data_IF_666687037924
#
_entry.id   IF_666687037924
#
_cell.length_a   1.000
_cell.length_b   1.000
_cell.length_c   1.000
_cell.angle_alpha   90.00
_cell.angle_beta   90.00
_cell.angle_gamma   90.00
#
_symmetry.space_group_name_H-M   'P 1'
#
loop_
_entity.id
_entity.type
_entity.pdbx_description
1 polymer ?
#
# COMPACT_ATOMS: atom_id res chain seq x y z
N UNK A 1 -28.76 -34.87 43.10
CA UNK A 1 -27.77 -35.41 41.44
C UNK A 1 -28.52 -34.12 40.93
N UNK A 2 -27.29 -33.34 39.94
CA UNK A 2 -28.03 -32.60 38.82
C UNK A 2 -25.95 -31.75 38.53
N UNK A 3 -25.81 -31.76 38.02
CA UNK A 3 -24.42 -30.98 37.97
C UNK A 3 -24.17 -30.27 36.50
N UNK A 4 -24.00 -28.74 37.65
CA UNK A 4 -23.39 -27.73 36.78
C UNK A 4 -22.14 -28.31 35.69
N UNK A 5 -22.42 -28.03 34.57
CA UNK A 5 -22.08 -28.28 33.32
C UNK A 5 -20.95 -26.46 33.23
N UNK A 6 -19.57 -26.89 33.62
CA UNK A 6 -18.61 -25.27 33.35
C UNK A 6 -19.22 -25.42 31.68
N UNK A 7 -19.22 -24.14 31.30
CA UNK A 7 -19.08 -24.02 29.75
C UNK A 7 -17.62 -24.46 29.26
N UNK A 8 -17.30 -25.20 28.59
CA UNK A 8 -16.81 -25.70 28.04
C UNK A 8 -15.67 -24.36 27.52
N UNK A 9 -14.54 -24.07 27.89
CA UNK A 9 -13.44 -22.94 27.72
C UNK A 9 -12.97 -23.43 25.82
N UNK A 10 -13.52 -22.91 25.03
CA UNK A 10 -12.66 -23.29 23.20
C UNK A 10 -11.33 -22.78 23.27
N UNK A 11 -10.77 -24.28 23.53
CA UNK A 11 -9.03 -24.29 23.21
C UNK A 11 -8.97 -23.69 21.26
N UNK A 12 -8.88 -22.30 21.08
CA UNK A 12 -8.61 -22.14 20.05
C UNK A 12 -7.02 -22.34 19.63
N UNK A 13 -6.24 -22.84 21.03
CA UNK A 13 -4.88 -22.78 20.87
C UNK A 13 -4.22 -24.12 19.96
N UNK A 14 -5.09 -24.99 19.92
CA UNK A 14 -4.79 -26.21 19.52
C UNK A 14 -4.82 -25.89 18.03
N UNK A 15 -6.20 -25.65 17.27
CA UNK A 15 -6.57 -25.95 16.21
C UNK A 15 -5.35 -24.88 15.41
N UNK A 16 -4.92 -23.54 15.80
CA UNK A 16 -4.23 -22.48 15.21
C UNK A 16 -2.83 -23.36 14.81
N UNK A 17 -2.50 -24.32 15.92
CA UNK A 17 -0.59 -24.67 16.24
C UNK A 17 -0.91 -26.23 15.10
N UNK A 18 -1.58 -26.42 15.05
CA UNK A 18 -2.33 -27.66 13.60
C UNK A 18 -1.92 -26.93 12.50
N UNK A 19 -2.69 -25.53 11.99
CA UNK A 19 -2.76 -24.83 11.07
C UNK A 19 -1.38 -24.64 10.41
N UNK A 20 -0.60 -24.30 11.51
CA UNK A 20 0.68 -23.96 11.19
C UNK A 20 1.77 -24.72 10.94
N UNK A 21 1.34 -25.89 11.39
CA UNK A 21 1.94 -26.80 10.94
C UNK A 21 2.26 -27.50 9.55
N UNK A 22 0.40 -27.46 8.95
CA UNK A 22 0.33 -27.67 7.86
C UNK A 22 0.57 -26.33 6.56
N UNK A 23 0.87 -25.11 7.07
CA UNK A 23 1.56 -24.32 5.98
C UNK A 23 2.93 -25.17 6.01
N UNK A 24 3.48 -24.92 7.42
CA UNK A 24 5.05 -25.11 7.19
C UNK A 24 5.32 -25.95 6.18
N UNK A 25 4.92 -27.42 6.39
CA UNK A 25 4.45 -28.57 5.43
C UNK A 25 5.05 -28.22 4.02
N UNK A 26 3.79 -27.52 3.41
CA UNK A 26 3.13 -26.63 2.42
C UNK A 26 4.52 -26.23 2.06
N UNK A 27 5.12 -25.38 2.44
CA UNK A 27 5.91 -24.70 2.19
C UNK A 27 7.32 -25.50 2.03
N UNK A 28 7.78 -26.40 2.89
CA UNK A 28 8.73 -27.07 3.07
C UNK A 28 8.39 -27.90 1.38
N UNK A 29 7.70 -28.84 1.35
CA UNK A 29 7.34 -29.29 0.05
C UNK A 29 7.56 -28.22 -1.45
N UNK A 30 7.76 -27.09 -1.46
CA UNK A 30 7.36 -26.36 -2.73
C UNK A 30 7.78 -24.78 -1.94
N UNK A 31 9.28 -24.82 -1.54
CA UNK A 31 10.03 -23.22 -1.36
C UNK A 31 9.34 -22.20 -2.55
N UNK A 32 9.38 -22.79 -3.34
CA UNK A 32 8.83 -21.50 -4.73
C UNK A 32 7.53 -21.50 -5.29
N UNK A 33 6.83 -21.90 -4.49
CA UNK A 33 5.25 -21.68 -4.88
C UNK A 33 4.63 -20.73 -4.49
N UNK A 34 4.41 -19.80 -4.89
CA UNK A 34 3.97 -18.19 -4.76
C UNK A 34 2.49 -18.55 -4.07
N UNK A 35 1.52 -19.71 -4.33
CA UNK A 35 0.20 -19.81 -3.78
C UNK A 35 0.38 -20.12 -2.26
N UNK A 36 1.86 -21.35 -1.70
CA UNK A 36 1.73 -21.88 -1.02
C UNK A 36 2.34 -20.87 0.29
N UNK A 37 3.21 -19.80 -0.36
CA UNK A 37 3.92 -18.59 0.31
C UNK A 37 3.00 -17.52 1.22
N UNK A 38 1.56 -17.29 -0.34
CA UNK A 38 1.05 -15.78 -0.16
C UNK A 38 -0.24 -16.90 0.66
N UNK A 39 -0.66 -17.89 0.75
CA UNK A 39 -1.43 -18.53 2.06
C UNK A 39 -0.82 -18.24 3.29
N UNK A 40 0.18 -18.84 3.44
CA UNK A 40 0.70 -19.03 4.96
C UNK A 40 0.86 -17.54 5.29
N UNK A 41 1.47 -16.67 4.55
CA UNK A 41 1.73 -15.42 4.76
C UNK A 41 0.42 -14.49 4.94
N UNK A 42 -0.65 -14.70 5.06
CA UNK A 42 -2.35 -14.46 4.79
C UNK A 42 -2.65 -15.12 6.18
N UNK A 43 -2.29 -16.30 6.35
CA UNK A 43 -2.62 -16.82 7.90
C UNK A 43 -2.17 -16.90 8.99
N UNK A 44 -0.77 -15.87 8.80
CA UNK A 44 0.31 -15.47 9.61
C UNK A 44 -0.09 -14.08 10.36
N UNK A 45 -0.54 -13.61 9.20
CA UNK A 45 -1.25 -11.88 9.54
C UNK A 45 -2.33 -11.98 9.85
N UNK A 46 -3.72 -12.65 9.55
CA UNK A 46 -5.19 -13.05 9.89
C UNK A 46 -5.11 -13.66 10.96
N UNK A 47 -4.56 -14.55 11.37
CA UNK A 47 -5.03 -15.67 12.09
C UNK A 47 -3.59 -15.76 13.64
N UNK A 48 -2.54 -15.48 12.93
CA UNK A 48 -1.48 -15.32 14.41
C UNK A 48 -1.33 -14.02 14.75
N UNK A 49 -1.64 -12.74 14.32
CA UNK A 49 -1.37 -11.58 14.37
C UNK A 49 0.40 -11.34 14.31
N UNK A 50 0.81 -11.78 13.19
CA UNK A 50 2.22 -12.06 13.17
C UNK A 50 2.48 -11.69 11.54
N UNK A 51 2.47 -10.28 11.50
CA UNK A 51 1.99 -9.07 10.39
C UNK A 51 4.28 -9.12 9.42
N UNK A 52 5.19 -9.16 10.93
CA UNK A 52 6.28 -9.13 10.75
C UNK A 52 6.84 -10.81 9.47
N UNK A 53 6.36 -11.81 10.10
CA UNK A 53 6.47 -13.16 9.03
C UNK A 53 5.53 -13.01 7.88
N UNK A 54 3.89 -12.78 8.08
CA UNK A 54 3.78 -12.65 6.91
C UNK A 54 4.78 -11.50 5.97
N UNK A 55 5.39 -10.66 5.74
CA UNK A 55 5.76 -9.85 5.56
C UNK A 55 7.07 -10.32 4.83
N UNK A 56 7.86 -11.50 5.24
CA UNK A 56 8.77 -12.10 4.79
C UNK A 56 7.78 -13.13 3.72
N UNK A 57 6.95 -13.77 3.86
CA UNK A 57 6.43 -14.98 3.19
C UNK A 57 5.67 -14.38 1.68
N UNK A 58 4.66 -13.12 2.30
CA UNK A 58 4.77 -12.33 0.67
C UNK A 58 5.97 -11.36 0.14
N UNK A 59 6.93 -10.77 0.93
CA UNK A 59 7.91 -11.03 -0.23
C UNK A 59 8.70 -12.00 -1.28
N UNK A 60 8.67 -13.40 -0.58
CA UNK A 60 9.31 -14.44 -0.80
C UNK A 60 7.99 -14.74 -2.50
N UNK A 61 6.80 -14.64 -1.98
CA UNK A 61 5.22 -14.87 -2.63
C UNK A 61 6.37 -13.80 -4.10
N UNK A 62 6.28 -12.74 -4.04
CA UNK A 62 6.42 -11.71 -5.07
C UNK A 62 7.68 -12.55 -6.01
N UNK A 63 8.44 -12.69 -5.34
CA UNK A 63 9.74 -13.29 -5.76
C UNK A 63 9.56 -14.37 -6.41
N UNK A 64 9.02 -15.05 -6.45
CA UNK A 64 8.51 -16.80 -6.57
C UNK A 64 7.28 -16.39 -8.36
N UNK A 65 6.85 -15.11 -7.86
CA UNK A 65 6.02 -14.74 -9.27
C UNK A 65 5.33 -12.88 -9.08
N UNK A 66 6.53 -12.44 -9.94
CA UNK A 66 6.16 -10.81 -9.66
C UNK A 66 5.21 -10.52 -10.45
N UNK A 67 4.52 -10.92 -10.73
CA UNK A 67 3.28 -10.61 -11.83
C UNK A 67 1.37 -10.68 -11.14
N UNK A 68 1.49 -11.95 -9.89
CA UNK A 68 1.10 -12.00 -9.50
C UNK A 68 0.24 -10.76 -8.30
N UNK A 69 -0.96 -9.95 -9.01
CA UNK A 69 -1.98 -8.55 -8.71
C UNK A 69 -2.49 -9.01 -7.14
N UNK A 70 -2.59 -10.19 -6.92
CA UNK A 70 -3.53 -10.60 -5.33
C UNK A 70 -2.43 -10.12 -4.20
N UNK A 71 -0.97 -11.58 -4.61
CA UNK A 71 -0.33 -10.94 -3.68
C UNK A 71 0.41 -9.47 -3.79
N UNK A 72 0.82 -8.58 -4.83
CA UNK A 72 0.97 -7.70 -5.01
C UNK A 72 0.20 -6.35 -3.80
N UNK A 73 -0.82 -6.72 -3.86
CA UNK A 73 -2.12 -5.62 -3.20
C UNK A 73 -2.40 -6.22 -1.51
N UNK A 74 -2.10 -7.69 -1.47
CA UNK A 74 -2.19 -7.62 0.17
C UNK A 74 -0.54 -7.37 0.47
N UNK A 75 0.41 -7.28 0.59
CA UNK A 75 1.75 -7.00 0.37
C UNK A 75 1.77 -5.14 0.22
N UNK A 76 1.41 -4.51 -0.21
CA UNK A 76 1.03 -3.03 -0.20
C UNK A 76 0.13 -2.74 1.02
N UNK A 77 -0.93 -3.39 1.46
CA UNK A 77 -1.80 -3.02 2.77
C UNK A 77 -1.04 -3.75 3.76
N UNK A 78 0.08 -4.49 3.94
CA UNK A 78 0.73 -5.05 5.04
C UNK A 78 1.88 -4.14 5.00
N UNK A 79 2.14 -3.24 3.89
CA UNK A 79 3.36 -2.15 4.34
C UNK A 79 3.16 -1.25 4.76
N UNK A 80 1.65 -0.31 4.17
CA UNK A 80 0.98 0.55 4.64
C UNK A 80 0.82 0.30 6.37
N UNK A 81 0.07 -0.98 6.58
CA UNK A 81 -0.40 -0.95 7.85
C UNK A 81 1.38 -1.21 8.87
N UNK A 82 2.08 -1.62 8.72
CA UNK A 82 3.22 -1.92 9.33
C UNK A 82 4.29 -0.58 9.79
N UNK A 83 4.45 -0.22 8.20
CA UNK A 83 5.59 0.87 8.18
C UNK A 83 4.55 2.56 7.85
N UNK A 84 3.89 2.71 7.58
CA UNK A 84 3.12 3.70 6.84
C UNK A 84 3.94 4.68 6.29
N UNK A 85 4.24 3.24 4.98
CA UNK A 85 5.56 4.06 3.92
C UNK A 85 4.55 3.81 2.59
N UNK A 86 3.77 5.29 2.42
CA UNK A 86 2.86 5.57 1.50
C UNK A 86 3.11 5.22 -0.10
N UNK A 87 4.78 5.71 0.15
CA UNK A 87 5.34 5.60 -1.20
C UNK A 87 5.59 3.95 -1.65
N UNK A 88 6.26 3.26 -0.92
CA UNK A 88 6.19 1.20 -0.84
C UNK A 88 4.71 0.98 -1.41
N UNK A 89 3.88 1.25 -0.39
CA UNK A 89 2.97 0.64 -0.85
C UNK A 89 2.08 1.26 -1.80
N UNK A 90 2.19 2.24 -2.23
CA UNK A 90 1.36 2.78 -3.52
C UNK A 90 2.00 2.25 -4.99
N UNK A 91 3.16 2.25 -4.96
CA UNK A 91 4.14 1.42 -5.88
C UNK A 91 3.82 0.20 -6.02
N UNK A 92 3.24 -0.43 -4.78
CA UNK A 92 3.13 -2.21 -4.79
C UNK A 92 1.44 -1.91 -5.30
N UNK A 93 0.65 -1.24 -5.11
CA UNK A 93 -0.80 -1.42 -5.59
C UNK A 93 -0.91 -0.92 -6.67
N UNK A 94 0.07 -0.17 -7.50
CA UNK A 94 0.17 0.38 -8.62
C UNK A 94 0.52 -0.60 -9.37
N UNK A 95 1.20 -1.31 -9.36
CA UNK A 95 1.65 -3.12 -9.93
C UNK A 95 1.02 -3.78 -9.43
N UNK A 96 0.27 -3.67 -8.42
CA UNK A 96 -0.92 -4.91 -8.70
C UNK A 96 -1.83 -4.34 -9.92
N UNK A 97 -2.55 -3.46 -9.80
CA UNK A 97 -3.68 -2.66 -10.71
C UNK A 97 -2.76 -3.20 -12.04
N UNK A 98 -1.66 -2.88 -12.35
CA UNK A 98 -0.98 -3.32 -13.83
C UNK A 98 -1.14 -4.77 -13.73
N UNK A 99 -1.12 -5.50 -12.77
CA UNK A 99 -1.06 -6.81 -13.07
C UNK A 99 -2.17 -7.40 -13.75
N UNK A 100 -2.94 -7.24 -13.01
CA UNK A 100 -4.38 -7.14 -12.77
C UNK A 100 -5.58 -6.35 -12.59
N UNK A 101 -5.65 -5.70 -13.71
CA UNK A 101 -6.55 -4.31 -13.95
C UNK A 101 -8.27 -4.86 -13.94
N UNK A 102 -8.29 -5.84 -14.42
CA UNK A 102 -10.41 -6.26 -14.16
C UNK A 102 -10.45 -6.88 -12.43
N UNK A 103 -9.71 -7.09 -11.83
CA UNK A 103 -9.40 -7.72 -10.30
C UNK A 103 -10.12 -6.65 -9.69
N UNK A 104 -11.21 -6.89 -9.40
CA UNK A 104 -12.18 -6.18 -8.10
C UNK A 104 -11.62 -5.74 -6.77
N UNK A 105 -10.75 -7.24 -6.60
CA UNK A 105 -10.51 -7.41 -4.94
C UNK A 105 -9.05 -5.95 -4.76
N UNK A 106 -8.20 -6.34 -5.60
CA UNK A 106 -7.11 -5.72 -6.39
C UNK A 106 -7.33 -4.33 -6.03
N UNK A 107 -8.36 -3.66 -6.96
CA UNK A 107 -9.02 -2.49 -7.71
C UNK A 107 -9.67 -1.90 -6.27
N UNK A 108 -10.50 -2.70 -5.57
CA UNK A 108 -10.58 -2.37 -3.91
C UNK A 108 -10.07 -2.10 -2.61
N UNK A 109 -8.97 -2.71 -2.62
CA UNK A 109 -7.61 -2.79 -2.03
C UNK A 109 -7.04 -1.61 -2.24
N UNK A 110 -6.51 -0.84 -3.75
CA UNK A 110 -5.81 0.25 -3.69
C UNK A 110 -7.20 1.10 -3.68
N UNK A 111 -8.16 1.28 -3.71
CA UNK A 111 -9.00 2.43 -3.62
C UNK A 111 -9.07 3.08 -2.01
N UNK A 112 -9.23 1.35 -1.20
CA UNK A 112 -9.08 1.82 0.06
C UNK A 112 -7.82 2.55 0.47
N UNK A 113 -6.60 1.74 0.41
CA UNK A 113 -5.20 2.84 0.40
C UNK A 113 -5.43 4.15 0.32
N UNK A 114 -6.06 4.44 -1.07
CA UNK A 114 -5.89 5.96 -1.29
C UNK A 114 -6.79 6.93 -0.42
N UNK A 115 -8.21 6.07 -0.10
CA UNK A 115 -9.13 7.06 1.00
C UNK A 115 -8.37 7.33 2.17
N UNK A 116 -7.79 6.28 2.62
CA UNK A 116 -6.90 6.61 4.08
C UNK A 116 -5.81 7.31 3.83
N UNK A 117 -5.66 7.65 2.60
CA UNK A 117 -4.02 8.73 2.25
C UNK A 117 -4.03 10.15 2.35
N UNK A 118 -5.51 10.38 1.13
CA UNK A 118 -6.29 11.68 0.48
C UNK A 118 -6.09 12.65 1.66
N UNK A 119 -6.07 12.45 2.89
CA UNK A 119 -6.25 13.13 4.01
C UNK A 119 -5.09 13.96 4.55
N UNK A 120 -3.60 13.19 4.03
CA UNK A 120 -2.61 13.79 4.09
C UNK A 120 -2.09 14.65 2.67
N UNK A 121 -2.51 14.95 1.94
CA UNK A 121 -1.96 15.71 0.57
C UNK A 121 -2.32 17.19 0.87
N UNK A 122 -3.59 17.34 1.26
CA UNK A 122 -4.14 18.71 1.78
C UNK A 122 -3.08 19.69 2.71
N UNK A 123 -2.05 19.21 3.34
CA UNK A 123 -1.05 19.86 4.04
C UNK A 123 0.42 20.40 3.54
N UNK A 124 1.02 20.80 2.27
CA UNK A 124 1.71 20.87 1.08
C UNK A 124 1.15 21.95 0.15
N UNK A 125 0.44 22.77 0.03
CA UNK A 125 0.29 23.82 -0.57
C UNK A 125 -0.08 25.50 -0.13
N UNK A 126 0.92 25.79 0.34
CA UNK A 126 0.53 26.74 1.14
C UNK A 126 1.73 27.94 1.47
N UNK A 127 2.83 28.20 0.74
CA UNK A 127 3.86 29.12 0.52
C UNK A 127 3.50 29.80 -1.47
N UNK A 128 2.65 30.81 -1.13
CA UNK A 128 2.11 31.53 -2.55
C UNK A 128 3.37 32.54 -2.37
N UNK A 129 4.56 32.72 -2.35
CA UNK A 129 5.98 33.58 -2.88
C UNK A 129 5.91 34.59 -3.99
N UNK A 130 4.77 35.76 -2.85
CA UNK A 130 5.15 37.09 -3.95
C UNK A 130 4.70 36.98 -5.04
N UNK A 131 3.27 38.06 -4.95
CA UNK A 131 3.07 39.29 -6.10
C UNK A 131 4.13 39.98 -6.40
N UNK A 132 4.34 40.27 -7.78
CA UNK A 132 4.72 41.39 -8.55
C UNK A 132 3.67 41.77 -9.61
N UNK A 133 2.95 43.32 -9.07
CA UNK A 133 2.30 44.39 -9.41
C UNK A 133 2.56 44.25 -10.29
N UNK A 134 1.23 43.80 -12.14
CA UNK A 134 0.61 44.48 -12.55
C UNK A 134 0.07 45.75 -12.63
N UNK A 135 0.56 46.71 -12.48
CA UNK A 135 -0.20 48.35 -12.63
C UNK A 135 0.58 49.16 -13.35
N UNK A 136 0.26 49.71 -14.36
CA UNK A 136 0.63 50.98 -15.36
C UNK A 136 0.81 51.22 -16.18
N UNK A 137 0.03 51.25 -17.16
CA UNK A 137 -0.04 51.77 -18.48
C UNK A 137 0.57 53.48 -18.27
N UNK A 138 1.29 53.97 -18.63
CA UNK A 138 1.84 55.16 -18.63
C UNK A 138 2.66 55.89 -19.88
N UNK A 139 1.81 55.87 -20.84
CA UNK A 139 2.45 56.87 -22.10
C UNK A 139 2.78 57.66 -21.60
N UNK A 140 3.90 58.47 -22.07
CA UNK A 140 4.45 59.32 -21.90
C UNK A 140 4.97 59.61 -23.28
N UNK A 141 4.36 60.85 -24.18
CA UNK A 141 5.34 61.65 -25.36
C UNK A 141 6.59 62.12 -25.30
N UNK A 142 7.86 61.78 -25.41
CA UNK A 142 9.01 62.83 -25.21
C UNK A 142 9.54 63.13 -26.50
N UNK A 143 9.45 64.40 -26.61
CA UNK A 143 10.16 65.20 -27.53
C UNK A 143 11.39 65.06 -28.30
N UNK A 144 11.82 64.85 -29.89
CA UNK A 144 12.38 65.77 -30.33
C UNK A 144 14.33 65.52 -30.04
N UNK A 145 15.11 64.88 -30.29
CA UNK A 145 16.26 65.39 -30.98
C UNK A 145 16.66 65.30 -32.20
N UNK A 146 17.20 66.34 -32.50
CA UNK A 146 17.42 67.13 -34.04
C UNK A 146 19.15 67.04 -34.53
N UNK A 147 18.98 66.37 -35.50
CA UNK A 147 20.44 67.35 -36.20
C UNK A 147 21.77 66.58 -36.50
N UNK A 148 21.96 66.40 -37.85
CA UNK A 148 22.49 66.55 -38.17
C UNK A 148 23.21 65.96 -39.43
N UNK A 149 22.95 65.61 -40.80
CA UNK A 149 23.74 66.68 -41.65
C UNK A 149 25.09 66.16 -42.00
N UNK A 150 25.71 66.02 -42.63
CA UNK A 150 26.26 65.78 -43.71
C UNK A 150 26.32 64.80 -45.40
#
# INVERSE_FOLDING_TARGET
GGGGGNPAIVDHGGDQSDMEAYYKKMVEEDPGNALFLRNYAQFLYQSKGDPKRAEEYYSRAILAQPGDGEVLSQYAKLIWELHHDRQRASSYFEQAVQAAPQDSHVLAAYAGFLWETEDEQDGDDGEAGQSQDYLGTHVSYGTLASANVR
#
